data_IF_803227432579
#
_entry.id   IF_803227432579
#
_cell.length_a   1.000
_cell.length_b   1.000
_cell.length_c   1.000
_cell.angle_alpha   90.00
_cell.angle_beta   90.00
_cell.angle_gamma   90.00
#
_symmetry.space_group_name_H-M   'P 1'
#
loop_
_entity.id
_entity.type
_entity.pdbx_description
1 polymer ?
#
# COMPACT_ATOMS: atom_id res chain seq x y z
N UNK A 1 0.77 -31.89 -10.26
CA UNK A 1 1.05 -30.93 -9.35
C UNK A 1 1.32 -30.02 -10.91
N UNK A 2 0.11 -29.26 -11.25
CA UNK A 2 0.66 -28.11 -12.02
C UNK A 2 -0.87 -27.26 -12.18
N UNK A 3 -2.00 -27.84 -11.82
CA UNK A 3 -3.31 -27.15 -12.59
C UNK A 3 -3.69 -26.02 -11.44
N UNK A 4 -2.73 -25.95 -11.09
CA UNK A 4 -3.15 -24.53 -9.52
C UNK A 4 -2.18 -22.88 -10.16
N UNK A 5 -3.64 -22.09 -10.38
CA UNK A 5 -3.12 -20.57 -10.69
C UNK A 5 -2.49 -20.06 -10.29
N UNK A 6 -1.42 -19.51 -10.62
CA UNK A 6 -0.31 -18.36 -9.34
C UNK A 6 -1.53 -16.87 -9.06
N UNK A 7 -2.96 -16.71 -9.74
CA UNK A 7 -3.53 -16.02 -9.13
C UNK A 7 -4.57 -16.71 -8.26
N UNK A 8 -5.19 -17.73 -8.06
CA UNK A 8 -5.74 -18.60 -7.01
C UNK A 8 -4.73 -19.05 -5.78
N UNK A 9 -3.22 -18.95 -5.94
CA UNK A 9 -2.39 -19.27 -4.85
C UNK A 9 -2.48 -18.22 -4.09
N UNK A 10 -2.21 -16.68 -5.04
CA UNK A 10 -1.96 -15.11 -4.24
C UNK A 10 -3.15 -14.63 -4.48
N UNK A 11 -4.79 -15.23 -4.18
CA UNK A 11 -5.44 -14.26 -4.03
C UNK A 11 -5.94 -13.22 -2.84
N UNK A 12 -4.99 -13.83 -1.68
CA UNK A 12 -5.40 -13.37 -0.66
C UNK A 12 -3.82 -12.07 -0.59
N UNK A 13 -3.16 -11.85 -1.70
CA UNK A 13 -2.21 -11.33 -1.83
C UNK A 13 -2.80 -9.97 -2.16
N UNK A 14 -3.92 -10.28 -3.51
CA UNK A 14 -4.43 -9.64 -4.19
C UNK A 14 -4.88 -7.82 -3.52
N UNK A 15 -4.06 -6.65 -3.68
CA UNK A 15 -4.78 -5.27 -3.44
C UNK A 15 -5.01 -4.71 -4.77
N UNK A 16 -6.29 -4.11 -4.78
CA UNK A 16 -6.95 -2.95 -5.60
C UNK A 16 -6.43 -1.81 -5.22
N UNK A 17 -6.35 -1.26 -6.93
CA UNK A 17 -6.28 0.53 -6.80
C UNK A 17 -7.32 0.61 -7.63
N UNK A 18 -8.19 1.64 -6.93
CA UNK A 18 -9.06 2.60 -7.61
C UNK A 18 -8.75 3.73 -8.40
N UNK A 19 -8.80 3.76 -9.75
CA UNK A 19 -7.77 4.83 -10.65
C UNK A 19 -9.10 6.39 -10.13
N UNK A 20 -10.31 5.88 -9.58
CA UNK A 20 -11.33 6.90 -9.86
C UNK A 20 -11.73 6.91 -8.07
N UNK A 21 -12.32 8.49 -8.02
CA UNK A 21 -12.28 9.05 -6.32
C UNK A 21 -13.20 8.60 -5.37
N UNK A 22 -13.64 7.63 -5.89
CA UNK A 22 -15.00 6.65 -4.97
C UNK A 22 -15.17 4.86 -5.27
N UNK A 23 -14.20 4.36 -3.89
CA UNK A 23 -14.87 3.07 -3.89
C UNK A 23 -16.40 3.33 -3.95
N UNK A 24 -16.81 2.63 -4.61
CA UNK A 24 -18.89 2.31 -4.79
C UNK A 24 -19.09 1.48 -4.11
N UNK A 25 -20.40 0.91 -3.51
CA UNK A 25 -20.36 0.03 -2.11
C UNK A 25 -19.99 -1.50 -2.91
N UNK A 26 -21.10 -1.28 -4.23
CA UNK A 26 -21.74 -2.27 -5.08
C UNK A 26 -20.08 -3.15 -5.69
N UNK A 27 -18.74 -2.20 -5.95
CA UNK A 27 -17.59 -2.72 -5.68
C UNK A 27 -16.80 -3.19 -4.84
N UNK A 28 -17.40 -2.65 -3.82
CA UNK A 28 -16.95 -3.31 -2.58
C UNK A 28 -17.41 -4.47 -2.37
N UNK A 29 -18.52 -4.68 -2.38
CA UNK A 29 -19.23 -6.20 -1.92
C UNK A 29 -18.74 -6.89 -2.87
N UNK A 30 -18.74 -6.54 -4.14
CA UNK A 30 -18.07 -7.17 -5.63
C UNK A 30 -16.65 -8.58 -5.25
N UNK A 31 -15.49 -6.89 -4.66
CA UNK A 31 -14.41 -7.59 -3.89
C UNK A 31 -14.23 -8.22 -3.10
N UNK A 32 -15.17 -8.76 -1.81
CA UNK A 32 -15.59 -9.00 -0.53
C UNK A 32 -15.63 -10.71 -1.27
N UNK A 33 -17.11 -10.66 -1.72
CA UNK A 33 -16.97 -12.05 -3.09
C UNK A 33 -15.90 -12.85 -3.66
N UNK A 34 -14.76 -12.12 -4.01
CA UNK A 34 -13.63 -12.70 -4.67
C UNK A 34 -12.53 -12.86 -3.60
N UNK A 35 -12.91 -12.54 -2.05
CA UNK A 35 -11.91 -12.43 -1.21
C UNK A 35 -10.83 -11.64 -1.35
N UNK A 36 -11.21 -9.73 -2.05
CA UNK A 36 -10.20 -9.36 -2.07
C UNK A 36 -10.83 -8.80 -1.12
N UNK A 37 -9.52 -8.81 0.32
CA UNK A 37 -9.95 -7.89 1.58
C UNK A 37 -9.27 -6.66 1.55
N UNK A 38 -8.17 -6.34 0.55
CA UNK A 38 -7.81 -4.86 0.79
C UNK A 38 -7.49 -3.77 -0.79
N UNK A 39 -8.26 -2.92 -0.69
CA UNK A 39 -8.52 -2.06 -1.99
C UNK A 39 -7.77 -0.47 -1.40
N UNK A 40 -7.56 0.10 -2.13
CA UNK A 40 -7.37 1.46 -2.27
C UNK A 40 -7.73 2.81 -3.29
N UNK A 41 -8.70 3.58 -2.19
CA UNK A 41 -9.27 4.51 -3.32
C UNK A 41 -8.28 5.64 -3.11
N UNK A 42 -8.68 6.85 -3.74
CA UNK A 42 -7.72 8.39 -3.71
C UNK A 42 -8.35 8.90 -2.33
N UNK A 43 -9.15 8.59 -1.27
CA UNK A 43 -9.59 8.79 -0.16
C UNK A 43 -8.42 7.78 0.89
N UNK A 44 -7.61 7.11 0.37
CA UNK A 44 -6.95 6.31 1.50
C UNK A 44 -5.90 6.95 1.43
N UNK A 45 -5.05 6.82 3.13
CA UNK A 45 -3.74 8.17 3.20
C UNK A 45 -2.41 7.13 2.92
N UNK A 46 -2.74 6.06 3.19
CA UNK A 46 -1.52 4.88 2.39
C UNK A 46 -1.46 5.21 1.06
N UNK A 47 -0.64 4.62 0.62
CA UNK A 47 0.02 4.90 -1.01
C UNK A 47 0.12 3.01 -0.82
N UNK A 48 -0.48 2.66 -1.85
CA UNK A 48 -0.68 0.71 -2.76
C UNK A 48 0.99 0.90 -3.01
N UNK A 49 1.04 -0.38 -2.59
CA UNK A 49 2.86 -0.63 -2.59
C UNK A 49 2.98 -1.91 -3.85
N UNK A 50 2.98 -1.36 -5.14
CA UNK A 50 3.59 -2.25 -6.75
C UNK A 50 4.87 -2.51 -6.90
N UNK A 51 5.19 -3.93 -6.64
CA UNK A 51 6.75 -4.08 -6.81
C UNK A 51 7.24 -3.57 -5.82
N UNK A 52 7.06 -3.12 -4.64
CA UNK A 52 7.53 -2.80 -3.72
C UNK A 52 8.00 -0.76 -3.50
N UNK A 53 7.53 -0.49 -4.80
CA UNK A 53 7.02 1.25 -4.98
C UNK A 53 5.84 1.46 -4.80
N UNK A 54 5.70 2.87 -3.96
CA UNK A 54 4.78 3.42 -3.61
C UNK A 54 3.68 4.27 -5.16
N UNK A 55 2.69 3.56 -4.96
CA UNK A 55 1.40 4.46 -6.10
C UNK A 55 1.07 6.01 -5.06
N UNK A 56 1.30 6.56 -6.25
CA UNK A 56 0.96 7.88 -5.40
C UNK A 56 -0.65 8.22 -6.45
N UNK A 57 -1.51 8.51 -5.36
CA UNK A 57 -2.75 8.70 -6.41
C UNK A 57 -3.77 10.94 -5.84
N UNK A 58 -2.92 10.87 -4.73
CA UNK A 58 -3.43 12.04 -4.41
C UNK A 58 -2.60 12.75 -3.67
N UNK A 59 -2.61 13.70 -3.53
CA UNK A 59 -1.66 15.20 -2.95
C UNK A 59 -1.72 14.75 -1.92
N UNK A 60 -2.65 14.21 -0.67
CA UNK A 60 -2.39 14.09 0.25
C UNK A 60 -1.74 12.31 1.17
N UNK A 61 -1.74 11.81 -0.09
CA UNK A 61 -0.87 10.51 -0.11
C UNK A 61 1.11 10.71 -0.21
N UNK A 62 0.77 11.48 -0.87
CA UNK A 62 2.34 12.14 -1.81
C UNK A 62 3.01 13.37 -0.10
N UNK A 63 2.00 13.90 0.31
CA UNK A 63 2.72 14.39 1.52
C UNK A 63 2.97 13.15 2.95
N UNK A 64 2.06 12.37 3.24
CA UNK A 64 2.37 11.79 3.44
C UNK A 64 3.55 9.98 4.05
N UNK A 65 3.50 9.93 2.41
CA UNK A 65 4.85 9.53 1.76
C UNK A 65 6.41 9.92 1.83
N UNK A 66 6.47 11.42 1.64
CA UNK A 66 7.29 12.62 2.00
C UNK A 66 7.63 12.87 3.67
N UNK A 67 6.83 12.73 4.39
CA UNK A 67 6.55 12.86 5.69
C UNK A 67 7.59 11.60 6.39
N UNK A 68 7.15 10.13 6.17
CA UNK A 68 7.00 9.14 6.38
C UNK A 68 8.48 8.51 6.05
N UNK A 69 9.14 8.95 4.63
CA UNK A 69 10.80 8.71 4.26
C UNK A 69 11.33 9.78 5.26
N UNK A 70 11.01 10.88 5.81
CA UNK A 70 11.69 11.87 6.27
C UNK A 70 12.08 11.55 7.52
N UNK A 71 11.06 10.81 8.46
CA UNK A 71 10.93 10.66 9.59
C UNK A 71 12.06 9.17 9.80
N UNK A 72 11.93 7.94 8.35
CA UNK A 72 12.82 6.97 8.38
C UNK A 72 14.41 7.34 8.52
N UNK A 73 14.48 8.92 7.43
CA UNK A 73 15.80 9.11 7.48
C UNK A 73 16.56 9.36 8.59
N UNK A 74 15.38 10.37 9.73
CA UNK A 74 15.64 10.51 10.41
C UNK A 74 16.24 9.96 11.97
N UNK A 75 15.33 9.15 11.70
CA UNK A 75 15.61 7.85 12.69
C UNK A 75 16.54 7.09 12.53
N UNK A 76 16.94 7.06 11.51
CA UNK A 76 18.42 5.56 10.84
C UNK A 76 19.72 6.87 11.20
N UNK A 77 19.60 8.12 11.16
CA UNK A 77 20.64 9.41 11.43
C UNK A 77 20.72 9.20 13.15
N UNK A 78 19.11 9.33 13.49
CA UNK A 78 19.50 9.32 14.98
C UNK A 78 19.88 7.59 16.07
N UNK A 79 19.95 6.77 15.29
CA UNK A 79 20.51 5.47 16.05
C UNK A 79 21.93 5.43 15.43
N UNK A 80 22.43 5.85 14.39
CA UNK A 80 23.26 5.85 14.11
C UNK A 80 24.53 6.51 14.44
N UNK A 81 23.80 7.76 15.59
CA UNK A 81 24.72 9.16 15.87
C UNK A 81 24.61 8.17 17.51
N UNK A 82 23.68 7.65 18.10
CA UNK A 82 23.68 6.78 19.46
C UNK A 82 24.63 5.79 19.26
N UNK A 83 25.07 4.84 17.76
CA UNK A 83 26.14 3.53 18.44
C UNK A 83 27.78 4.13 17.78
N UNK A 84 27.57 5.46 17.38
CA UNK A 84 28.88 6.45 17.35
C UNK A 84 29.06 6.84 18.46
N UNK A 85 28.92 7.45 19.30
CA UNK A 85 28.84 7.83 20.57
C UNK A 85 29.52 6.96 21.83
N UNK A 86 31.18 7.15 21.98
CA UNK A 86 32.11 6.73 22.82
C UNK A 86 31.50 6.49 24.29
#
# INVERSE_FOLDING_TARGET
>A
YSHISNARLHINKAEILFLNDRSQPERTYFLQQHQITKWQDNLSPESLRHLSFPLVQSIVQLRYLKDHLLQIVRSQCATYSQHLSP
#
